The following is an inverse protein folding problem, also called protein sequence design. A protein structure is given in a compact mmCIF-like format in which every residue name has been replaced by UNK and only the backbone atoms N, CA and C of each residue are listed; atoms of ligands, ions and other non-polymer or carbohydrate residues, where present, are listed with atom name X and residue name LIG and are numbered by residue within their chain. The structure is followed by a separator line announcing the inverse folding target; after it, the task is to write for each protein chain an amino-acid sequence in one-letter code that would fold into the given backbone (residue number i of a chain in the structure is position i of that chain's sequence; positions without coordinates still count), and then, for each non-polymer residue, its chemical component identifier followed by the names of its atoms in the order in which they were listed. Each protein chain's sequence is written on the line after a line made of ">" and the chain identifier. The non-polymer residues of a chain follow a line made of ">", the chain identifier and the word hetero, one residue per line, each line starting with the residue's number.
data_IF_911602750980
#
_entry.id   IF_911602750980
#
_cell.length_a   1.000
_cell.length_b   1.000
_cell.length_c   1.000
_cell.angle_alpha   90.00
_cell.angle_beta   90.00
_cell.angle_gamma   90.00
#
_symmetry.space_group_name_H-M   'P 1'
#
loop_
_entity.id
_entity.type
_entity.pdbx_description
1 polymer ?
#
# COMPACT_ATOMS: atom_id res chain seq x y z
N UNK A 1 -2.56 14.31 41.66
CA UNK A 1 -1.90 13.02 41.44
C UNK A 1 -2.82 11.64 41.30
N UNK A 2 -3.36 11.70 39.76
CA UNK A 2 -4.33 10.56 39.82
C UNK A 2 -4.43 10.83 37.98
N UNK A 3 -3.61 11.84 36.97
CA UNK A 3 -3.62 11.55 35.87
C UNK A 3 -2.13 10.55 35.42
N UNK A 4 -1.45 10.12 36.71
CA UNK A 4 -0.52 9.34 36.06
C UNK A 4 -0.59 7.68 36.44
N UNK A 5 -1.90 7.86 36.79
CA UNK A 5 -1.72 6.11 36.93
C UNK A 5 -2.78 5.56 35.81
N UNK A 6 -3.63 6.45 35.23
CA UNK A 6 -4.59 6.01 34.65
C UNK A 6 -3.51 6.36 32.25
N UNK A 7 -2.47 6.63 32.79
CA UNK A 7 -1.55 7.10 31.59
C UNK A 7 -1.11 5.58 30.96
N UNK A 8 -0.82 4.56 32.35
CA UNK A 8 -0.01 3.16 32.11
C UNK A 8 -1.38 2.53 31.33
N UNK A 9 -2.70 2.95 31.27
CA UNK A 9 -3.55 2.04 30.64
C UNK A 9 -4.18 2.43 29.29
N UNK A 10 -4.22 3.52 28.82
CA UNK A 10 -4.31 4.47 28.00
C UNK A 10 -3.34 4.65 26.86
N UNK A 11 -2.06 4.60 27.42
CA UNK A 11 -0.41 4.47 26.23
C UNK A 11 -0.40 3.09 25.63
N UNK A 12 -1.15 1.95 25.45
CA UNK A 12 -0.51 0.80 25.06
C UNK A 12 -1.84 0.63 23.99
N UNK A 13 -3.07 1.25 24.52
CA UNK A 13 -4.00 1.42 22.81
C UNK A 13 -3.64 2.37 21.72
N UNK A 14 -2.87 3.68 22.48
CA UNK A 14 -2.64 4.82 21.67
C UNK A 14 -1.23 4.23 20.76
N UNK A 15 -0.36 3.57 21.36
CA UNK A 15 0.91 3.15 20.99
C UNK A 15 0.51 2.17 19.89
N UNK A 16 -0.28 1.03 19.91
CA UNK A 16 -0.89 0.12 18.98
C UNK A 16 -1.35 1.03 17.61
N UNK A 17 -1.60 2.25 18.08
CA UNK A 17 -2.33 2.62 16.75
C UNK A 17 -1.17 3.66 16.08
N UNK A 18 -0.37 3.90 17.20
CA UNK A 18 1.48 4.98 16.64
C UNK A 18 1.74 4.11 15.77
N UNK A 19 1.74 2.69 16.45
CA UNK A 19 2.35 1.57 15.69
C UNK A 19 2.17 0.89 14.31
N UNK A 20 0.81 1.23 14.10
CA UNK A 20 0.11 1.33 12.85
C UNK A 20 0.60 1.99 11.44
N UNK A 21 1.94 2.87 11.86
CA UNK A 21 2.10 3.89 11.09
C UNK A 21 3.10 3.63 9.70
N UNK A 22 3.72 1.77 9.75
CA UNK A 22 4.11 1.49 8.61
C UNK A 22 3.73 -0.12 7.87
N UNK A 23 2.22 -0.31 7.77
CA UNK A 23 1.76 -1.49 7.10
C UNK A 23 1.97 -0.91 5.99
N UNK A 24 2.94 -2.10 5.26
CA UNK A 24 3.33 -2.04 4.03
C UNK A 24 2.33 -3.41 3.53
N UNK A 25 1.66 -2.98 2.03
CA UNK A 25 0.99 -4.27 1.34
C UNK A 25 1.15 -5.70 1.39
N UNK A 26 2.57 -5.83 1.30
CA UNK A 26 3.17 -6.98 1.71
C UNK A 26 2.76 -8.14 2.96
N UNK A 27 3.22 -6.70 3.84
CA UNK A 27 2.74 -7.34 5.47
C UNK A 27 1.60 -7.40 5.90
N UNK A 28 0.35 -7.02 5.27
CA UNK A 28 -1.07 -7.20 5.15
C UNK A 28 -0.86 -8.31 4.65
N UNK A 29 -0.62 -9.23 3.80
CA UNK A 29 -0.90 -9.76 2.71
C UNK A 29 0.31 -11.19 3.07
N UNK A 30 1.22 -11.19 4.02
CA UNK A 30 2.12 -12.26 4.79
C UNK A 30 3.09 -12.69 3.06
N UNK A 31 3.24 -11.33 2.25
CA UNK A 31 3.74 -11.77 1.35
C UNK A 31 5.53 -11.01 0.89
N UNK A 32 6.51 -12.16 0.69
CA UNK A 32 8.05 -11.38 0.47
C UNK A 32 8.16 -10.08 -0.16
N UNK A 33 8.59 -8.89 0.37
CA UNK A 33 8.48 -7.03 -0.46
C UNK A 33 8.84 -7.59 -1.61
N UNK A 34 9.78 -8.49 -2.16
CA UNK A 34 10.32 -8.49 -3.25
C UNK A 34 9.72 -9.32 -4.33
N UNK A 35 8.71 -10.50 -3.92
CA UNK A 35 7.64 -11.15 -4.82
C UNK A 35 6.52 -9.92 -5.69
N UNK A 36 6.65 -9.39 -4.24
CA UNK A 36 5.34 -7.55 -4.30
C UNK A 36 6.22 -6.23 -5.55
N UNK A 37 7.08 -6.44 -5.33
CA UNK A 37 7.77 -5.60 -6.48
C UNK A 37 7.71 -6.21 -7.59
N UNK A 38 8.34 -7.41 -7.69
CA UNK A 38 8.22 -8.32 -9.14
C UNK A 38 7.05 -8.37 -9.46
N UNK A 39 5.76 -8.53 -9.34
CA UNK A 39 4.49 -8.78 -9.40
C UNK A 39 4.07 -7.00 -9.47
N UNK A 40 4.47 -6.12 -9.24
CA UNK A 40 3.84 -4.90 -9.88
C UNK A 40 4.46 -4.49 -11.22
N UNK A 41 6.31 -4.66 -10.88
CA UNK A 41 6.80 -4.42 -12.23
C UNK A 41 6.44 -5.02 -13.44
N UNK A 42 6.01 -6.78 -13.14
CA UNK A 42 5.53 -7.45 -14.32
C UNK A 42 3.86 -6.56 -14.68
N UNK A 43 3.12 -6.33 -13.99
CA UNK A 43 1.82 -5.59 -14.15
C UNK A 43 2.19 -4.34 -14.86
N UNK A 44 2.97 -3.53 -14.61
CA UNK A 44 3.08 -2.23 -14.98
C UNK A 44 3.53 -2.33 -16.18
N UNK A 45 4.42 -3.68 -16.88
CA UNK A 45 5.12 -3.68 -18.45
C UNK A 45 3.99 -4.24 -18.78
N UNK A 46 3.12 -5.08 -18.45
CA UNK A 46 2.18 -5.35 -19.44
C UNK A 46 0.92 -4.22 -19.77
N UNK A 47 1.11 -3.81 -18.49
CA UNK A 47 0.11 -2.76 -19.45
C UNK A 47 0.70 -1.76 -20.18
N UNK A 48 1.66 -1.04 -20.11
CA UNK A 48 2.66 -0.78 -21.02
C UNK A 48 2.20 -1.24 -22.22
N UNK A 49 2.96 -2.68 -21.95
CA UNK A 49 2.75 -3.63 -23.59
C UNK A 49 1.02 -3.45 -24.42
N UNK A 50 -0.03 -3.48 -23.75
CA UNK A 50 -0.98 -3.54 -23.86
C UNK A 50 -1.60 -1.96 -24.56
N UNK A 51 -1.15 -0.69 -24.09
CA UNK A 51 -0.72 0.00 -24.67
C UNK A 51 -0.88 0.79 -25.84
N UNK A 52 0.79 -0.11 -25.71
CA UNK A 52 1.61 0.22 -27.32
C UNK A 52 1.18 -1.06 -27.92
N UNK A 53 1.15 -2.19 -27.84
CA UNK A 53 0.35 -3.50 -28.76
C UNK A 53 -0.79 -3.49 -29.22
N UNK A 54 -1.71 -2.96 -28.18
CA UNK A 54 -3.11 -3.43 -28.38
C UNK A 54 -4.18 -1.97 -28.32
N UNK A 55 -3.44 -1.08 -28.61
CA UNK A 55 -3.73 0.14 -28.85
C UNK A 55 -4.83 0.66 -27.70
N UNK A 56 -4.47 0.32 -26.55
CA UNK A 56 -5.72 1.22 -25.75
C UNK A 56 -5.50 2.44 -25.00
N UNK A 57 -4.90 2.87 -26.21
CA UNK A 57 -5.09 5.09 -25.76
C UNK A 57 -6.80 5.27 -25.77
N UNK A 58 -7.07 6.56 -25.00
CA UNK A 58 -7.59 6.57 -24.83
C UNK A 58 -8.18 7.47 -26.31
N UNK A 59 -9.45 7.19 -26.80
CA UNK A 59 -9.47 7.95 -28.16
C UNK A 59 -9.58 9.40 -27.94
N UNK A 60 -9.38 10.07 -28.35
CA UNK A 60 -9.65 11.32 -28.61
C UNK A 60 -10.51 11.59 -29.71
N UNK A 61 -11.46 11.98 -29.09
CA UNK A 61 -12.96 12.84 -30.24
C UNK A 61 -12.54 14.01 -30.88
N UNK A 62 -12.02 13.82 -32.40
CA UNK A 62 -11.90 14.67 -32.81
C UNK A 62 -12.94 15.75 -32.99
N UNK A 63 -12.65 17.34 -32.28
CA UNK A 63 -13.83 17.85 -33.19
C UNK A 63 -13.24 18.36 -34.50
#
# INVERSE_FOLDING_TARGET
>A
MIYGLTYQQVFPKISAIANYGNTVIPELWNVNPYLFILLFSLMALLLFYLIDRAGLQRKKDLE
#
